data_IF_105628008624
#
_entry.id   IF_105628008624
#
_cell.length_a   1.000
_cell.length_b   1.000
_cell.length_c   1.000
_cell.angle_alpha   90.00
_cell.angle_beta   90.00
_cell.angle_gamma   90.00
#
_symmetry.space_group_name_H-M   'P 1'
#
loop_
_entity.id
_entity.type
_entity.pdbx_description
1 polymer ?
#
# COMPACT_ATOMS: atom_id res chain seq x y z
N UNK A 1 -19.96 -4.01 12.63
CA UNK A 1 -19.33 -5.12 13.49
C UNK A 1 -17.65 -4.85 13.77
N UNK A 2 -17.00 -4.56 12.45
CA UNK A 2 -15.66 -4.34 12.15
C UNK A 2 -14.92 -3.32 13.23
N UNK A 3 -15.71 -2.44 13.10
CA UNK A 3 -15.19 -1.20 14.23
C UNK A 3 -15.24 -1.44 15.35
N UNK A 4 -16.36 -2.04 15.93
CA UNK A 4 -16.44 -2.33 17.06
C UNK A 4 -15.06 -3.24 17.69
N UNK A 5 -14.44 -4.02 16.95
CA UNK A 5 -13.29 -4.54 17.45
C UNK A 5 -11.62 -3.66 17.39
N UNK A 6 -11.71 -2.69 17.28
CA UNK A 6 -10.41 -1.36 17.35
C UNK A 6 -10.54 -0.73 18.74
N UNK A 7 -11.91 -0.38 19.19
CA UNK A 7 -12.06 0.04 20.35
C UNK A 7 -12.31 -0.91 21.57
N UNK A 8 -12.69 -2.50 21.09
CA UNK A 8 -12.89 -3.10 22.32
C UNK A 8 -12.77 -2.85 23.64
N UNK A 9 -13.59 -2.79 24.58
CA UNK A 9 -13.25 -3.03 26.13
C UNK A 9 -13.09 -4.76 27.00
N UNK A 10 -14.19 -4.92 26.31
CA UNK A 10 -14.63 -6.56 27.02
C UNK A 10 -14.20 -8.04 26.07
N UNK A 11 -13.94 -9.20 26.64
CA UNK A 11 -13.75 -10.24 25.35
C UNK A 11 -12.39 -10.35 24.19
N UNK A 12 -12.15 -10.74 23.68
CA UNK A 12 -11.13 -11.18 22.82
C UNK A 12 -11.69 -10.46 21.20
N UNK A 13 -10.51 -10.35 20.24
CA UNK A 13 -10.72 -9.96 19.02
C UNK A 13 -11.31 -11.00 18.26
N UNK A 14 -12.41 -10.69 17.54
CA UNK A 14 -13.38 -11.45 16.75
C UNK A 14 -13.11 -12.79 15.75
N UNK A 15 -11.38 -12.63 15.34
CA UNK A 15 -10.73 -13.67 14.04
C UNK A 15 -9.88 -14.55 14.71
N UNK A 16 -9.72 -14.13 16.78
CA UNK A 16 -8.90 -15.27 17.16
C UNK A 16 -9.61 -16.82 17.05
N UNK A 17 -11.01 -16.26 17.01
CA UNK A 17 -11.53 -17.92 16.82
C UNK A 17 -11.50 -18.71 15.82
N UNK A 18 -11.01 -17.96 14.83
CA UNK A 18 -10.13 -18.85 13.42
C UNK A 18 -9.26 -19.49 13.38
N UNK A 19 -7.99 -19.20 14.96
CA UNK A 19 -6.69 -20.26 15.31
C UNK A 19 -7.57 -21.85 15.80
N UNK A 20 -6.86 -22.49 15.82
CA UNK A 20 -6.88 -23.91 16.08
C UNK A 20 -7.49 -23.91 17.67
N UNK A 21 -8.24 -24.57 18.26
CA UNK A 21 -8.72 -24.68 19.83
C UNK A 21 -7.69 -24.39 20.51
N UNK A 22 -6.87 -25.29 20.41
CA UNK A 22 -5.39 -25.53 21.35
C UNK A 22 -4.45 -23.89 21.13
N UNK A 23 -4.52 -23.40 20.41
CA UNK A 23 -3.86 -22.37 20.39
C UNK A 23 -4.53 -21.32 21.00
N UNK A 24 -5.92 -21.05 21.01
CA UNK A 24 -6.39 -19.96 21.52
C UNK A 24 -6.49 -20.34 22.94
N UNK A 25 -6.44 -21.60 23.61
CA UNK A 25 -6.17 -22.05 24.84
C UNK A 25 -4.76 -21.81 25.26
N UNK A 26 -4.02 -21.81 24.49
CA UNK A 26 -2.34 -21.38 25.51
C UNK A 26 -2.63 -19.77 24.75
N UNK A 27 -3.46 -18.73 24.08
CA UNK A 27 -3.13 -17.66 24.73
C UNK A 27 -4.07 -17.10 25.42
N UNK A 28 -4.69 -18.02 25.88
CA UNK A 28 -5.75 -17.63 27.34
C UNK A 28 -5.01 -17.81 28.73
N UNK A 29 -4.43 -18.71 28.56
CA UNK A 29 -3.29 -19.80 29.55
C UNK A 29 -1.71 -18.40 29.90
N UNK A 30 -1.53 -18.47 28.78
CA UNK A 30 -0.53 -17.16 28.99
C UNK A 30 -0.44 -15.83 29.05
N UNK A 31 -1.85 -15.73 28.76
CA UNK A 31 -2.60 -14.21 29.47
C UNK A 31 -2.36 -13.41 28.01
N UNK A 32 -2.19 -13.60 27.03
CA UNK A 32 -1.64 -13.12 25.26
C UNK A 32 -2.73 -13.30 24.41
N UNK A 33 -3.94 -13.45 24.79
CA UNK A 33 -5.62 -13.56 23.55
C UNK A 33 -5.60 -11.88 23.67
N UNK A 34 -5.70 -11.49 22.33
CA UNK A 34 -5.89 -9.87 22.18
C UNK A 34 -7.25 -9.60 22.91
N UNK A 35 -7.40 -8.62 23.30
CA UNK A 35 -9.08 -7.91 23.99
C UNK A 35 -9.29 -6.78 22.74
N UNK A 36 -8.85 -6.18 22.57
CA UNK A 36 -9.26 -4.93 21.13
C UNK A 36 -7.88 -4.08 20.34
N UNK A 37 -8.22 -3.93 19.31
CA UNK A 37 -6.82 -3.40 18.39
C UNK A 37 -6.21 -2.22 18.73
N UNK A 38 -6.70 -1.30 19.27
CA UNK A 38 -6.25 0.04 19.81
C UNK A 38 -5.79 -0.14 21.22
N UNK A 39 -6.65 -0.89 22.25
CA UNK A 39 -6.31 -1.08 23.24
C UNK A 39 -5.21 -1.77 23.58
N UNK A 40 -4.93 -2.79 22.79
CA UNK A 40 -3.04 -3.26 22.77
C UNK A 40 -2.31 -2.53 22.87
N UNK A 41 -2.37 -1.80 21.86
CA UNK A 41 -1.56 -0.49 21.52
C UNK A 41 -1.44 0.81 22.81
N UNK A 42 -2.88 1.28 23.11
CA UNK A 42 -2.54 1.69 23.83
C UNK A 42 -2.03 1.40 25.30
N UNK A 43 -2.35 0.29 25.76
CA UNK A 43 -1.66 0.13 26.75
C UNK A 43 -0.26 -0.66 26.87
N UNK A 44 0.72 -1.18 25.74
CA UNK A 44 1.74 -1.20 25.30
C UNK A 44 2.27 0.50 25.81
N UNK A 45 2.06 1.43 24.75
CA UNK A 45 2.50 2.93 25.45
C UNK A 45 2.69 3.07 26.83
N UNK A 46 1.16 2.68 27.70
CA UNK A 46 0.98 3.16 29.51
C UNK A 46 2.71 2.05 29.48
N UNK A 47 2.60 0.68 29.26
CA UNK A 47 3.39 -0.52 30.20
C UNK A 47 4.94 0.03 30.18
N UNK A 48 5.18 0.57 28.63
CA UNK A 48 6.87 0.88 28.71
C UNK A 48 6.72 2.45 29.22
N UNK A 49 6.09 3.06 30.05
CA UNK A 49 6.36 4.02 30.63
C UNK A 49 6.93 4.64 31.99
N UNK A 50 8.12 5.23 32.34
CA UNK A 50 8.66 5.21 33.26
C UNK A 50 7.95 5.07 34.57
N UNK A 51 8.33 3.97 35.55
CA UNK A 51 7.86 3.26 36.82
C UNK A 51 7.10 2.46 36.71
N UNK A 52 6.13 1.97 35.84
CA UNK A 52 4.89 1.31 35.48
C UNK A 52 5.41 -0.06 35.11
N UNK A 53 5.82 -0.61 34.42
CA UNK A 53 5.91 -2.49 34.06
C UNK A 53 7.46 -2.63 33.83
N UNK A 54 8.19 -3.24 34.97
CA UNK A 54 9.43 -3.32 34.98
C UNK A 54 10.00 -4.68 35.44
N UNK A 55 8.86 -5.87 34.87
CA UNK A 55 9.63 -7.13 34.06
C UNK A 55 9.39 -7.09 32.85
N UNK A 56 10.53 -7.47 32.45
CA UNK A 56 10.72 -7.85 31.20
C UNK A 56 10.07 -9.14 30.26
N UNK A 57 9.70 -10.31 31.13
CA UNK A 57 9.03 -11.17 30.94
C UNK A 57 7.76 -10.52 30.41
N UNK A 58 6.71 -10.14 31.28
CA UNK A 58 5.48 -9.16 31.23
C UNK A 58 5.86 -8.47 30.16
N UNK A 59 6.20 -7.12 29.85
CA UNK A 59 6.19 -7.02 28.68
C UNK A 59 6.50 -7.40 27.86
N UNK A 60 7.33 -8.81 27.61
CA UNK A 60 7.08 -9.77 26.11
C UNK A 60 5.84 -10.39 26.45
N UNK A 61 5.32 -10.18 27.03
CA UNK A 61 3.51 -11.01 26.87
C UNK A 61 3.00 -10.12 26.67
N UNK A 62 3.11 -8.53 26.75
CA UNK A 62 2.08 -7.50 26.44
C UNK A 62 2.53 -7.25 24.48
N UNK A 63 3.96 -7.26 24.34
CA UNK A 63 4.43 -7.68 22.99
C UNK A 63 3.92 -8.46 21.98
N UNK A 64 3.60 -9.79 22.50
CA UNK A 64 2.69 -10.76 21.99
C UNK A 64 1.37 -10.44 21.80
N UNK A 65 0.66 -10.44 22.78
CA UNK A 65 -0.28 -9.45 22.93
C UNK A 65 -0.59 -8.84 21.84
N UNK A 66 -0.35 -7.50 21.82
CA UNK A 66 -0.53 -6.62 20.32
C UNK A 66 -0.20 -6.59 19.38
N UNK A 67 0.85 -7.62 19.04
CA UNK A 67 1.16 -8.71 17.71
C UNK A 67 0.41 -9.55 17.00
N UNK A 68 -0.51 -10.63 17.87
CA UNK A 68 -1.97 -10.83 17.97
C UNK A 68 -2.86 -9.74 17.50
N UNK A 69 -3.02 -8.90 18.25
CA UNK A 69 -4.51 -7.52 17.62
C UNK A 69 -3.65 -7.13 16.55
N UNK A 70 -2.89 -6.65 16.08
CA UNK A 70 -2.56 -7.03 14.67
C UNK A 70 -3.11 -7.88 13.74
N UNK A 71 -2.21 -9.34 13.96
CA UNK A 71 -2.21 -9.89 12.80
C UNK A 71 -3.79 -10.62 12.51
N UNK A 72 -4.60 -11.12 13.86
CA UNK A 72 -5.63 -11.50 13.90
C UNK A 72 -6.63 -10.47 14.28
N UNK A 73 -6.50 -9.32 13.89
CA UNK A 73 -7.51 -8.15 14.29
C UNK A 73 -7.43 -7.22 13.15
N UNK A 74 -6.19 -6.19 13.15
CA UNK A 74 -6.00 -4.97 12.38
C UNK A 74 -6.01 -5.72 11.03
N UNK A 75 -5.04 -6.49 10.65
CA UNK A 75 -4.54 -6.57 9.54
C UNK A 75 -5.63 -7.55 8.76
N UNK A 76 -6.06 -8.76 9.27
CA UNK A 76 -7.29 -9.57 8.71
C UNK A 76 -8.54 -9.06 8.79
N UNK A 77 -8.78 -8.07 9.57
CA UNK A 77 -10.08 -6.97 8.86
C UNK A 77 -9.74 -6.03 8.00
N UNK A 78 -8.69 -5.78 7.75
CA UNK A 78 -8.35 -5.09 6.58
C UNK A 78 -8.42 -5.88 5.54
N UNK A 79 -7.63 -7.34 5.15
CA UNK A 79 -7.44 -7.81 3.91
C UNK A 79 -9.06 -8.66 3.62
N UNK A 80 -9.59 -8.85 4.71
CA UNK A 80 -11.14 -9.46 4.60
C UNK A 80 -12.08 -8.25 4.24
N UNK A 81 -11.87 -7.25 4.72
CA UNK A 81 -12.49 -6.02 3.76
C UNK A 81 -12.48 -5.24 3.04
N UNK A 82 -10.93 -5.56 2.26
CA UNK A 82 -10.58 -5.00 1.09
C UNK A 82 -10.72 -6.15 -0.32
N UNK A 83 -10.44 -7.40 0.06
CA UNK A 83 -11.29 -8.70 -0.49
C UNK A 83 -13.21 -8.21 -0.68
N UNK A 84 -13.64 -7.88 0.29
CA UNK A 84 -15.04 -7.16 0.05
C UNK A 84 -15.26 -6.45 -1.38
N UNK A 85 -14.08 -5.48 -0.91
CA UNK A 85 -14.64 -4.19 -1.63
C UNK A 85 -14.36 -3.99 -3.25
N UNK A 86 -13.09 -4.50 -3.02
CA UNK A 86 -12.31 -4.57 -4.53
C UNK A 86 -11.97 -5.82 -4.97
N UNK A 87 -12.77 -7.03 -4.65
CA UNK A 87 -12.67 -7.79 -5.06
C UNK A 87 -11.52 -9.07 -4.86
N UNK A 88 -11.86 -10.63 -4.41
CA UNK A 88 -10.94 -11.54 -3.73
C UNK A 88 -9.80 -12.09 -5.19
N UNK A 89 -8.66 -11.92 -4.93
CA UNK A 89 -7.68 -11.93 -5.76
C UNK A 89 -7.96 -13.41 -6.38
N UNK A 90 -7.42 -13.61 -7.81
CA UNK A 90 -7.32 -14.92 -8.43
C UNK A 90 -6.19 -14.61 -9.22
N UNK A 91 -5.90 -15.80 -10.06
CA UNK A 91 -4.62 -16.08 -10.54
C UNK A 91 -4.72 -15.37 -12.02
N UNK A 92 -3.50 -14.44 -11.88
CA UNK A 92 -3.59 -12.97 -12.71
C UNK A 92 -1.71 -12.59 -13.04
N UNK A 93 -1.60 -12.55 -15.06
CA UNK A 93 -0.34 -12.67 -14.95
C UNK A 93 -0.13 -11.09 -15.04
N UNK A 94 1.07 -10.85 -13.89
CA UNK A 94 2.04 -9.85 -13.92
C UNK A 94 3.51 -9.26 -14.23
N UNK A 95 4.15 -8.25 -13.83
CA UNK A 95 5.61 -8.00 -14.42
C UNK A 95 6.05 -7.63 -13.23
N UNK A 96 7.29 -7.77 -12.94
CA UNK A 96 8.35 -6.82 -11.81
C UNK A 96 9.76 -6.72 -12.63
N UNK A 97 9.99 -5.65 -12.03
CA UNK A 97 11.52 -5.05 -11.77
C UNK A 97 11.36 -3.47 -12.70
N UNK A 98 12.02 -2.64 -12.81
CA UNK A 98 12.25 -1.45 -13.56
C UNK A 98 12.01 -1.38 -14.53
N UNK A 99 12.13 -2.41 -15.53
CA UNK A 99 11.74 -2.32 -17.28
C UNK A 99 10.53 -2.03 -17.40
N UNK A 100 9.50 -2.53 -15.91
CA UNK A 100 8.23 -2.75 -16.65
C UNK A 100 7.77 -1.15 -16.66
N UNK A 101 8.77 -0.21 -16.58
CA UNK A 101 8.58 1.70 -17.28
C UNK A 101 8.48 1.86 -18.17
N UNK A 102 7.93 2.36 -18.85
CA UNK A 102 7.99 3.21 -20.63
C UNK A 102 8.87 4.92 -20.78
N UNK A 103 8.79 4.69 -22.16
CA UNK A 103 10.02 5.76 -22.34
C UNK A 103 9.03 7.00 -22.84
N UNK A 104 7.66 6.28 -23.70
CA UNK A 104 7.11 7.04 -24.43
C UNK A 104 5.38 7.24 -24.03
N UNK A 105 5.24 6.92 -22.65
CA UNK A 105 4.05 6.57 -21.89
C UNK A 105 4.28 7.54 -20.80
N UNK A 106 3.51 7.98 -19.88
CA UNK A 106 3.11 8.67 -18.83
C UNK A 106 3.54 7.50 -17.54
N UNK A 107 4.00 7.56 -16.81
CA UNK A 107 5.04 6.85 -15.27
C UNK A 107 4.04 7.12 -14.61
N UNK A 108 3.28 6.14 -13.67
CA UNK A 108 2.77 7.01 -12.33
C UNK A 108 2.86 5.67 -11.52
N UNK A 109 4.14 5.79 -10.70
CA UNK A 109 3.94 4.92 -9.67
C UNK A 109 3.31 5.29 -8.93
N UNK A 110 2.53 4.18 -8.09
CA UNK A 110 1.75 3.98 -6.70
C UNK A 110 2.40 3.48 -5.44
N UNK A 111 2.78 3.63 -4.47
CA UNK A 111 3.77 3.90 -3.45
C UNK A 111 3.08 3.74 -1.95
N UNK A 112 3.21 2.52 -1.02
CA UNK A 112 2.41 3.06 0.21
C UNK A 112 1.44 1.48 0.38
N UNK A 113 0.83 1.70 1.14
CA UNK A 113 -0.25 0.84 1.79
C UNK A 113 -1.60 0.77 1.44
N UNK A 114 -2.31 2.25 1.41
CA UNK A 114 -4.06 2.26 1.33
C UNK A 114 -4.19 2.26 -0.49
N UNK A 115 -5.23 0.80 0.06
CA UNK A 115 -5.47 0.26 -1.61
C UNK A 115 -7.06 0.98 -2.33
N UNK A 116 -7.64 1.71 -1.32
CA UNK A 116 -8.91 2.65 -1.72
C UNK A 116 -7.97 3.56 -2.89
N UNK A 117 -7.19 4.31 -2.61
CA UNK A 117 -6.59 5.24 -3.24
C UNK A 117 -5.59 4.72 -4.90
N UNK A 118 -4.99 3.64 -4.75
CA UNK A 118 -4.71 3.05 -5.70
C UNK A 118 -6.14 1.91 -6.73
N UNK A 119 -6.60 1.83 -6.53
CA UNK A 119 -8.19 1.42 -7.46
C UNK A 119 -8.44 2.68 -7.45
N UNK A 120 -8.79 3.98 -7.13
CA UNK A 120 -9.42 4.86 -7.71
C UNK A 120 -8.31 5.39 -9.32
N UNK A 121 -7.33 4.85 -8.78
CA UNK A 121 -5.86 5.64 -9.38
C UNK A 121 -5.82 5.26 -11.04
N UNK A 122 -6.13 3.39 -10.59
CA UNK A 122 -6.13 2.51 -11.33
C UNK A 122 -7.59 2.87 -12.81
N UNK A 123 -8.68 3.20 -12.15
CA UNK A 123 -10.07 3.70 -12.79
C UNK A 123 -9.90 4.97 -13.26
N UNK A 124 -9.09 5.75 -13.10
CA UNK A 124 -8.98 6.73 -13.44
C UNK A 124 -7.82 7.17 -14.61
N UNK A 125 -7.02 6.28 -14.47
CA UNK A 125 -6.04 6.11 -15.67
C UNK A 125 -6.53 5.64 -17.10
N UNK A 126 -7.32 5.00 -16.75
CA UNK A 126 -8.68 4.05 -17.46
C UNK A 126 -9.68 4.90 -18.49
N UNK A 127 -9.70 6.12 -18.16
CA UNK A 127 -10.78 7.18 -18.47
C UNK A 127 -10.66 7.65 -19.91
N UNK A 128 -11.06 8.30 -20.90
CA UNK A 128 -10.68 8.16 -21.91
C UNK A 128 -10.74 9.53 -21.94
N UNK A 129 -11.21 10.26 -21.13
CA UNK A 129 -10.54 11.97 -20.75
C UNK A 129 -8.95 11.92 -20.55
N UNK A 130 -8.65 10.82 -19.89
CA UNK A 130 -7.28 10.82 -19.50
C UNK A 130 -6.07 10.74 -20.39
N UNK A 131 -6.63 9.60 -21.20
CA UNK A 131 -6.18 8.59 -21.98
C UNK A 131 -5.95 9.88 -23.08
N UNK A 132 -7.03 10.78 -23.60
CA UNK A 132 -6.77 12.09 -24.60
C UNK A 132 -6.14 12.94 -23.86
N UNK A 133 -6.00 12.98 -22.67
CA UNK A 133 -5.02 14.06 -22.38
C UNK A 133 -3.34 14.12 -22.21
N UNK A 134 -3.13 12.80 -21.84
CA UNK A 134 -1.91 12.01 -22.30
C UNK A 134 -1.61 12.17 -23.61
N UNK A 135 -1.93 11.55 -24.50
CA UNK A 135 -2.15 11.84 -26.02
C UNK A 135 -1.59 13.47 -26.33
N UNK A 136 -2.58 14.20 -25.46
CA UNK A 136 -2.31 16.04 -26.15
C UNK A 136 -1.00 16.17 -25.63
N UNK A 137 -0.52 15.79 -24.55
CA UNK A 137 0.46 15.55 -23.75
C UNK A 137 1.59 15.02 -24.55
N UNK A 138 2.02 14.14 -25.28
CA UNK A 138 2.57 13.91 -26.32
C UNK A 138 2.78 11.99 -26.05
N UNK A 139 2.13 11.79 -24.94
CA UNK A 139 2.63 10.54 -23.98
C UNK A 139 1.70 9.23 -25.47
N UNK A 140 2.08 8.04 -25.48
CA UNK A 140 1.22 7.42 -26.04
C UNK A 140 0.26 6.25 -25.34
N UNK A 141 0.52 6.60 -23.95
CA UNK A 141 -0.55 5.92 -22.88
C UNK A 141 -0.09 6.32 -21.58
N UNK A 142 -0.40 5.99 -20.48
CA UNK A 142 -0.81 5.99 -19.48
C UNK A 142 0.40 4.71 -18.96
N UNK A 143 1.25 4.30 -18.26
CA UNK A 143 2.01 3.52 -17.56
C UNK A 143 1.42 3.19 -15.94
N UNK A 144 0.92 3.09 -15.23
CA UNK A 144 0.63 2.26 -13.99
C UNK A 144 1.73 1.06 -13.52
N UNK A 145 2.62 1.70 -12.42
CA UNK A 145 3.44 0.74 -11.79
C UNK A 145 3.26 0.90 -10.25
N UNK A 146 3.24 -0.15 -9.50
CA UNK A 146 3.74 -0.08 -8.18
C UNK A 146 4.62 -0.18 -7.42
N UNK A 147 4.54 0.26 -6.17
CA UNK A 147 6.41 0.02 -5.23
C UNK A 147 5.71 -0.44 -3.82
N UNK A 148 6.17 -1.19 -3.16
CA UNK A 148 5.68 -2.05 -1.95
C UNK A 148 4.32 -2.54 -1.89
N UNK A 149 3.65 -2.37 -0.95
CA UNK A 149 2.47 -2.95 -0.46
C UNK A 149 1.67 -2.90 -1.37
N UNK A 150 1.23 -1.84 -1.51
CA UNK A 150 0.21 -1.39 -2.61
C UNK A 150 0.26 -1.50 -3.80
N UNK A 151 1.09 -1.84 -4.43
CA UNK A 151 1.85 -2.82 -5.34
C UNK A 151 1.24 -4.10 -5.42
N UNK A 152 1.45 -4.62 -4.38
CA UNK A 152 0.63 -6.50 -4.06
C UNK A 152 -0.52 -5.96 -4.51
N UNK A 153 -1.24 -5.24 -3.77
CA UNK A 153 -2.92 -4.65 -4.09
C UNK A 153 -3.59 -4.64 -5.79
N UNK A 154 -2.89 -3.67 -6.06
CA UNK A 154 -3.31 -4.15 -7.10
C UNK A 154 -2.75 -4.81 -7.71
N UNK A 155 -1.22 -5.47 -7.99
CA UNK A 155 -0.88 -6.44 -9.19
C UNK A 155 -1.94 -7.73 -8.95
N UNK A 156 -2.36 -8.05 -7.77
CA UNK A 156 -3.38 -9.08 -7.20
C UNK A 156 -4.48 -9.31 -7.57
N UNK A 157 -5.12 -7.67 -8.22
CA UNK A 157 -6.49 -7.47 -8.39
C UNK A 157 -6.46 -7.13 -10.08
N UNK A 158 -5.45 -6.70 -10.37
CA UNK A 158 -5.73 -5.25 -11.69
C UNK A 158 -4.10 -6.20 -12.81
N UNK A 159 -3.19 -6.96 -11.87
CA UNK A 159 -2.01 -7.40 -13.00
C UNK A 159 -1.14 -6.11 -13.35
N UNK A 160 -1.61 -4.92 -12.16
CA UNK A 160 -0.24 -4.11 -12.46
C UNK A 160 0.76 -4.18 -12.42
N UNK A 161 1.91 -3.72 -13.20
CA UNK A 161 3.16 -3.82 -13.10
C UNK A 161 4.28 -3.85 -11.80
N UNK A 162 4.81 -4.62 -11.11
CA UNK A 162 5.57 -4.09 -9.71
C UNK A 162 6.85 -3.12 -10.35
N UNK A 163 6.84 -2.23 -10.10
CA UNK A 163 8.22 -1.73 -10.46
C UNK A 163 9.78 -1.84 -9.25
N UNK A 164 9.14 -2.19 -8.28
CA UNK A 164 10.23 -2.41 -7.16
C UNK A 164 10.02 -2.75 -5.43
N UNK A 165 11.00 -3.08 -5.11
CA UNK A 165 10.29 -3.14 -3.56
C UNK A 165 11.19 -2.06 -2.81
N UNK A 166 10.96 -2.12 -1.42
CA UNK A 166 11.70 -0.89 -0.70
C UNK A 166 13.17 -0.21 -1.26
N UNK A 167 14.03 -0.94 -1.35
CA UNK A 167 15.29 -0.21 -1.76
C UNK A 167 15.00 0.03 -3.37
N UNK A 168 13.75 -0.21 -3.98
CA UNK A 168 13.94 0.30 -5.45
C UNK A 168 13.39 1.45 -5.37
N UNK A 169 12.89 2.21 -4.41
CA UNK A 169 12.18 3.69 -4.43
C UNK A 169 12.67 4.69 -4.93
N UNK A 170 14.26 4.87 -4.40
CA UNK A 170 14.87 5.73 -4.83
C UNK A 170 15.21 5.70 -6.60
N UNK A 171 15.58 4.37 -6.78
CA UNK A 171 16.45 3.73 -8.12
C UNK A 171 15.55 3.78 -8.86
N UNK A 172 14.02 3.56 -9.07
CA UNK A 172 12.83 4.25 -10.04
C UNK A 172 12.82 5.57 -10.05
N UNK A 173 13.44 6.36 -9.26
CA UNK A 173 13.53 7.90 -9.61
C UNK A 173 14.55 8.15 -10.36
N UNK A 174 15.91 7.70 -10.43
CA UNK A 174 16.96 7.54 -10.63
C UNK A 174 17.01 7.56 -12.27
N UNK A 175 15.74 6.38 -12.68
CA UNK A 175 15.39 6.24 -14.04
C UNK A 175 15.35 7.56 -15.09
N UNK A 176 14.85 8.34 -14.62
CA UNK A 176 14.24 9.77 -15.05
C UNK A 176 13.41 9.36 -15.52
N UNK A 177 12.23 8.43 -15.62
CA UNK A 177 11.36 7.60 -16.59
C UNK A 177 9.96 8.07 -15.60
N UNK A 178 9.83 8.56 -14.35
CA UNK A 178 8.77 8.65 -13.28
C UNK A 178 8.60 10.10 -13.68
N UNK A 179 7.17 10.19 -13.98
CA UNK A 179 6.43 11.60 -14.27
C UNK A 179 6.11 11.87 -12.91
N UNK A 180 5.04 11.04 -12.14
CA UNK A 180 5.13 11.36 -10.61
C UNK A 180 5.00 10.20 -9.97
N UNK A 181 5.51 10.37 -8.48
CA UNK A 181 5.32 9.15 -7.45
C UNK A 181 4.29 9.27 -6.69
N UNK A 182 2.54 8.55 -6.67
CA UNK A 182 2.11 9.01 -5.61
C UNK A 182 2.43 8.20 -4.50
N UNK A 183 2.23 8.61 -3.09
CA UNK A 183 2.58 8.06 -1.74
C UNK A 183 1.49 8.47 -0.99
N UNK A 184 1.24 7.35 -0.11
CA UNK A 184 0.17 7.19 0.82
C UNK A 184 0.81 7.90 2.35
N UNK A 185 1.04 6.47 3.22
CA UNK A 185 1.49 5.59 4.48
C UNK A 185 2.77 4.42 4.55
N UNK A 186 3.73 4.81 5.15
CA UNK A 186 4.30 3.76 5.67
C UNK A 186 5.38 3.44 4.57
N UNK A 187 6.44 3.32 5.17
CA UNK A 187 7.98 2.32 4.14
C UNK A 187 8.44 3.79 3.12
N UNK A 188 7.82 4.76 2.96
CA UNK A 188 7.96 5.87 2.09
C UNK A 188 9.09 6.71 2.34
N UNK A 189 10.59 6.64 2.07
CA UNK A 189 11.75 7.19 2.26
C UNK A 189 11.57 8.47 2.32
N UNK A 190 11.97 9.10 3.51
CA UNK A 190 11.86 10.83 3.28
C UNK A 190 12.96 11.30 2.02
N UNK A 191 13.69 10.71 1.41
CA UNK A 191 14.62 11.54 0.33
C UNK A 191 13.68 11.10 -0.69
N UNK A 192 12.73 10.88 -0.68
CA UNK A 192 12.21 10.81 -2.50
C UNK A 192 11.98 12.09 -2.87
N UNK A 193 11.60 13.28 -2.02
CA UNK A 193 11.59 14.51 -2.64
C UNK A 193 12.81 14.89 -3.27
N UNK A 194 14.06 15.10 -2.58
CA UNK A 194 15.59 15.44 -2.67
C UNK A 194 16.03 14.59 -3.81
N UNK A 195 15.52 13.54 -3.87
CA UNK A 195 16.66 13.01 -5.28
C UNK A 195 15.32 13.01 -6.64
N UNK A 196 13.81 13.32 -6.47
CA UNK A 196 12.81 13.85 -7.21
C UNK A 196 13.40 15.47 -8.02
N UNK A 197 14.65 16.05 -7.07
CA UNK A 197 14.21 17.53 -7.88
C UNK A 197 15.25 17.31 -8.14
N UNK A 198 16.24 16.53 -9.02
CA UNK A 198 17.34 15.65 -9.52
C UNK A 198 16.51 15.90 -10.81
N UNK A 199 15.30 15.66 -11.04
CA UNK A 199 14.54 14.82 -12.22
C UNK A 199 13.19 15.99 -12.28
N UNK A 200 12.57 15.71 -13.37
CA UNK A 200 11.54 16.13 -13.08
C UNK A 200 10.17 15.26 -12.27
N UNK A 201 10.35 14.87 -11.95
CA UNK A 201 9.50 13.95 -11.16
C UNK A 201 8.58 14.42 -10.31
N UNK A 202 7.27 14.61 -9.66
CA UNK A 202 6.49 14.84 -8.81
C UNK A 202 6.28 14.19 -7.73
N UNK A 203 6.62 13.71 -6.63
CA UNK A 203 6.89 13.52 -5.33
C UNK A 203 4.90 14.06 -4.92
N UNK A 204 4.13 13.00 -4.68
CA UNK A 204 2.75 13.40 -4.03
C UNK A 204 2.38 12.80 -2.96
N UNK A 205 2.18 13.49 -2.05
CA UNK A 205 1.65 12.93 -0.61
C UNK A 205 0.27 13.26 -0.40
N UNK A 206 -0.27 11.99 -0.16
CA UNK A 206 -2.26 11.96 -0.50
C UNK A 206 -2.97 11.89 1.19
N UNK A 207 -1.93 11.25 1.93
CA UNK A 207 -2.83 11.16 3.40
C UNK A 207 -2.34 12.45 4.59
N UNK A 208 -3.03 12.68 5.06
CA UNK A 208 -3.10 14.00 6.09
C UNK A 208 -2.01 12.97 7.32
N UNK A 209 -1.91 11.80 7.61
CA UNK A 209 -0.68 10.86 8.23
C UNK A 209 0.22 10.82 8.06
N UNK A 210 0.92 11.43 6.47
CA UNK A 210 1.57 11.12 6.25
C UNK A 210 2.15 12.47 5.68
N UNK A 211 2.55 13.55 5.86
CA UNK A 211 3.35 14.25 5.15
C UNK A 211 4.85 14.59 5.24
N UNK A 212 5.10 14.87 3.89
CA UNK A 212 7.40 15.11 3.69
C UNK A 212 7.17 16.16 2.82
N UNK A 213 8.09 16.83 3.68
CA UNK A 213 8.62 18.23 3.12
C UNK A 213 9.03 17.94 1.97
N UNK A 214 9.04 18.87 1.05
CA UNK A 214 9.15 19.32 -0.54
C UNK A 214 8.57 18.14 -1.28
N UNK A 215 7.82 17.47 -1.14
CA UNK A 215 6.48 16.80 -1.69
C UNK A 215 5.69 17.70 -1.67
N UNK A 216 4.42 17.41 -2.52
CA UNK A 216 3.39 18.42 -3.18
C UNK A 216 2.40 17.49 -2.65
N UNK A 217 1.49 17.97 -2.29
CA UNK A 217 0.68 17.31 -0.96
C UNK A 217 -1.12 17.39 -1.55
N UNK A 218 -1.62 16.73 -2.41
CA UNK A 218 -2.82 16.71 -2.75
C UNK A 218 -3.68 15.39 -2.06
N UNK A 219 -4.14 16.11 -1.23
CA UNK A 219 -4.71 15.49 0.04
C UNK A 219 -6.14 14.28 -0.90
N UNK A 220 -6.40 13.33 -0.40
CA UNK A 220 -7.38 11.98 -0.52
C UNK A 220 -8.49 12.32 -0.28
N UNK A 221 -9.77 12.55 -0.34
CA UNK A 221 -10.89 13.07 -0.09
C UNK A 221 -11.75 11.63 -0.23
N UNK A 222 -11.60 10.75 0.52
CA UNK A 222 -12.56 9.44 0.48
C UNK A 222 -14.17 9.75 -0.05
N UNK A 223 -14.62 10.43 0.06
CA UNK A 223 -15.72 10.69 0.01
C UNK A 223 -15.85 11.42 -2.03
N UNK A 224 -14.92 12.21 -2.14
CA UNK A 224 -14.46 12.50 -3.27
C UNK A 224 -13.28 11.89 -4.14
N UNK A 225 -13.47 10.63 -3.71
CA UNK A 225 -12.37 9.18 -4.32
C UNK A 225 -11.68 9.46 -5.54
N UNK A 226 -12.98 9.27 -6.78
CA UNK A 226 -12.21 9.45 -7.90
C UNK A 226 -12.15 10.62 -8.40
N UNK A 227 -12.67 11.79 -8.30
CA UNK A 227 -12.26 13.36 -8.13
C UNK A 227 -10.43 13.28 -7.96
N UNK A 228 -10.79 13.30 -6.62
CA UNK A 228 -9.02 13.19 -5.88
C UNK A 228 -8.19 12.31 -6.89
N UNK A 229 -8.32 11.40 -6.90
CA UNK A 229 -7.67 10.02 -7.83
C UNK A 229 -7.26 10.81 -9.37
N UNK A 230 -8.53 11.64 -10.09
CA UNK A 230 -8.04 12.08 -11.45
C UNK A 230 -7.39 13.22 -11.19
N UNK A 231 -7.42 14.35 -10.08
CA UNK A 231 -6.24 15.34 -9.93
C UNK A 231 -5.02 14.66 -9.91
N UNK A 232 -4.89 13.56 -9.13
CA UNK A 232 -3.16 13.45 -9.19
C UNK A 232 -2.94 13.03 -10.57
N UNK A 233 -3.46 11.59 -10.95
CA UNK A 233 -3.42 11.50 -12.41
C UNK A 233 -3.37 12.22 -13.68
N UNK A 234 -3.83 13.58 -13.85
CA UNK A 234 -3.56 14.71 -14.36
C UNK A 234 -2.61 15.59 -14.32
N UNK A 235 -2.27 15.48 -13.07
CA UNK A 235 -1.01 16.08 -12.14
C UNK A 235 0.27 15.23 -12.91
N UNK A 236 0.28 14.07 -12.97
CA UNK A 236 1.25 12.97 -13.58
C UNK A 236 1.51 13.30 -14.98
N UNK A 237 0.42 13.45 -15.79
CA UNK A 237 0.20 13.77 -17.33
C UNK A 237 0.62 14.78 -17.55
N UNK A 238 0.17 16.01 -16.93
CA UNK A 238 0.76 17.52 -16.79
C UNK A 238 2.40 17.60 -16.90
N UNK A 239 2.69 17.02 -16.00
CA UNK A 239 4.31 16.89 -15.75
C UNK A 239 5.43 15.74 -16.53
N UNK A 240 4.53 14.98 -17.67
CA UNK A 240 5.52 14.47 -18.64
C UNK A 240 5.80 14.62 -19.69
N UNK A 241 5.60 16.30 -20.06
CA UNK A 241 6.61 17.36 -21.01
C UNK A 241 7.73 18.02 -20.50
N UNK A 242 7.58 17.85 -19.52
CA UNK A 242 8.53 18.49 -18.52
C UNK A 242 9.71 17.03 -18.22
N UNK A 243 9.61 16.15 -18.22
CA UNK A 243 10.92 14.61 -18.60
C UNK A 243 12.05 14.84 -19.27
N UNK A 244 13.16 14.87 -18.77
CA UNK A 244 14.64 15.20 -19.40
C UNK A 244 14.69 14.14 -20.34
N UNK A 245 15.64 14.27 -21.06
CA UNK A 245 16.66 13.60 -22.32
C UNK A 245 17.40 12.28 -21.11
N UNK A 246 17.70 12.43 -19.86
CA UNK A 246 18.87 11.23 -19.46
C UNK A 246 17.71 10.64 -18.43
N UNK A 247 17.13 9.36 -19.93
CA UNK A 247 16.39 8.66 -19.57
C UNK A 247 17.02 7.33 -19.59
N UNK A 248 17.43 6.07 -18.58
CA UNK A 248 17.63 5.03 -17.97
C UNK A 248 17.00 4.22 -17.57
N UNK A 249 16.21 3.23 -18.38
CA UNK A 249 15.02 2.22 -17.95
C UNK A 249 16.22 1.42 -18.30
N UNK A 250 16.51 0.36 -17.47
CA UNK A 250 17.31 -1.07 -17.63
C UNK A 250 16.07 -1.91 -17.83
N UNK A 251 16.40 -2.83 -19.01
CA UNK A 251 15.90 -3.95 -19.81
C UNK A 251 15.15 -5.01 -18.94
N UNK A 252 15.70 -4.86 -17.66
CA UNK A 252 15.34 -6.54 -16.89
C UNK A 252 14.28 -6.43 -16.36
N UNK A 253 13.16 -7.44 -17.10
CA UNK A 253 12.10 -7.23 -16.40
C UNK A 253 11.68 -9.11 -16.38
N UNK A 254 10.69 -9.57 -15.43
CA UNK A 254 10.40 -10.87 -15.43
C UNK A 254 8.74 -10.69 -15.01
N UNK A 255 8.23 -11.86 -16.07
CA UNK A 255 6.50 -12.69 -15.78
C UNK A 255 6.41 -13.30 -14.65
N UNK A 256 5.52 -12.81 -13.64
CA UNK A 256 4.88 -13.64 -12.69
C UNK A 256 3.52 -14.08 -12.82
N UNK A 257 3.07 -15.05 -11.90
CA UNK A 257 2.12 -14.88 -11.60
C UNK A 257 1.43 -14.50 -9.88
N UNK A 258 0.49 -14.06 -9.91
CA UNK A 258 0.48 -13.49 -8.58
C UNK A 258 -1.45 -13.69 -8.41
N UNK A 259 -2.15 -12.87 -7.27
CA UNK A 259 -3.42 -13.51 -7.09
C UNK A 259 -3.62 -14.82 -6.44
N UNK A 260 -2.90 -15.77 -5.80
CA UNK A 260 -3.25 -16.54 -4.92
C UNK A 260 -3.46 -16.18 -3.30
N UNK A 261 -5.10 -15.85 -3.64
CA UNK A 261 -5.97 -16.08 -2.26
C UNK A 261 -6.01 -17.16 -1.33
N UNK A 262 -6.37 -17.05 -0.26
CA UNK A 262 -6.87 -18.31 0.18
C UNK A 262 -7.84 -19.43 -0.55
N UNK A 263 -9.31 -18.50 -1.34
CA UNK A 263 -10.56 -18.84 -1.58
C UNK A 263 -9.33 -19.71 -2.76
N UNK A 264 -8.69 -18.54 -3.47
CA UNK A 264 -8.55 -19.47 -4.83
C UNK A 264 -7.20 -20.71 -4.36
N UNK A 265 -6.54 -20.88 -3.27
CA UNK A 265 -5.77 -21.76 -3.58
C UNK A 265 -6.96 -23.40 -3.10
N UNK A 266 -7.70 -23.44 -2.08
CA UNK A 266 -8.88 -24.00 -2.49
C UNK A 266 -9.81 -24.17 -3.36
N UNK A 267 -10.03 -23.44 -4.37
CA UNK A 267 -10.53 -23.13 -5.38
C UNK A 267 -9.48 -24.81 -5.97
N UNK A 268 -8.40 -24.17 -6.52
CA UNK A 268 -7.51 -24.85 -7.39
C UNK A 268 -6.87 -26.74 -6.65
N UNK A 269 -7.36 -26.53 -5.68
CA UNK A 269 -7.10 -28.08 -4.91
C UNK A 269 -8.67 -29.15 -4.87
N UNK A 270 -9.61 -28.85 -5.43
CA UNK A 270 -10.58 -29.22 -5.57
C UNK A 270 -11.38 -29.49 -4.10
#
# INVERSE_FOLDING_TARGET
MALAEFGKQEGEVLFLKRAPLKRQELWRQQGVAPRGIDREIVEIMHRTHMGVDQDYQNLLKQGVRASLADGWGGSMIATELQDILFGTPAPVLGRINLGVLKRDEVNLIIHGHEPLLSEMIVVAAQEPQMLELAKSKGANGINLAGMCCTANEILMRHGIPLAGNFLQQELALVTGAVDAMVVDVQCIMQSLPDIAQCYHTKIITTSPKAKIPGAMHMEFDEHAALESARAIVKTAIENFPNRGNNIDIPDEQSDLVAGFSHETINYLLG
#
